data_IF_535262939167
#
_entry.id   IF_535262939167
#
_cell.length_a   1.000
_cell.length_b   1.000
_cell.length_c   1.000
_cell.angle_alpha   90.00
_cell.angle_beta   90.00
_cell.angle_gamma   90.00
#
_symmetry.space_group_name_H-M   'P 1'
#
loop_
_entity.id
_entity.type
_entity.pdbx_description
1 polymer ?
#
# COMPACT_ATOMS: atom_id res chain seq x y z
N UNK A 1 -16.04 -25.63 8.05
CA UNK A 1 -15.87 -23.96 8.21
C UNK A 1 -15.14 -23.89 6.87
N UNK A 2 -16.03 -22.96 5.88
CA UNK A 2 -15.35 -22.42 4.71
C UNK A 2 -14.33 -21.88 5.07
N UNK A 3 -13.14 -22.76 3.72
CA UNK A 3 -11.80 -21.97 4.27
C UNK A 3 -11.59 -20.43 3.57
N UNK A 4 -11.53 -20.20 4.76
CA UNK A 4 -11.31 -18.33 4.14
C UNK A 4 -10.14 -17.70 4.79
N UNK A 5 -9.41 -17.57 4.25
CA UNK A 5 -7.67 -17.35 4.44
C UNK A 5 -7.03 -15.54 3.98
N UNK A 6 -6.33 -15.22 5.13
CA UNK A 6 -5.51 -13.85 4.98
C UNK A 6 -4.20 -14.40 4.36
N UNK A 7 -3.83 -14.21 3.36
CA UNK A 7 -2.42 -13.97 2.63
C UNK A 7 -2.02 -12.66 2.66
N UNK A 8 -0.64 -12.63 3.13
CA UNK A 8 0.06 -11.19 2.78
C UNK A 8 0.41 -11.23 1.63
N UNK A 9 0.57 -9.88 0.74
CA UNK A 9 0.81 -10.23 -0.30
C UNK A 9 2.28 -8.95 -0.75
N UNK A 10 3.40 -9.71 -0.35
CA UNK A 10 4.76 -8.97 -0.18
C UNK A 10 5.39 -8.43 -1.62
N UNK A 11 5.72 -7.05 -1.27
CA UNK A 11 6.00 -6.13 -1.74
C UNK A 11 6.87 -6.31 -3.10
N UNK A 12 8.23 -7.18 -2.79
CA UNK A 12 8.68 -7.92 -4.00
C UNK A 12 8.70 -9.38 -3.76
N UNK A 13 9.06 -10.04 -5.05
CA UNK A 13 8.73 -11.56 -4.86
C UNK A 13 9.58 -11.81 -4.16
N UNK A 14 9.74 -12.89 -3.28
CA UNK A 14 10.58 -13.46 -2.51
C UNK A 14 11.68 -14.18 -3.05
N UNK A 15 12.74 -13.23 -2.75
CA UNK A 15 14.16 -13.90 -3.20
C UNK A 15 14.03 -14.93 -2.27
N UNK A 16 14.94 -15.57 -2.38
CA UNK A 16 15.51 -16.83 -1.54
C UNK A 16 16.71 -15.81 -0.62
N UNK A 17 16.91 -16.02 0.66
CA UNK A 17 17.90 -15.02 1.63
C UNK A 17 19.13 -15.51 0.91
N UNK A 18 19.71 -16.36 0.49
CA UNK A 18 20.68 -16.78 -0.13
C UNK A 18 21.40 -16.35 -1.57
N UNK A 19 19.88 -15.83 -2.33
CA UNK A 19 20.47 -15.15 -3.43
C UNK A 19 19.94 -13.60 -3.65
N UNK A 20 19.75 -13.16 -2.60
CA UNK A 20 20.02 -11.34 -2.49
C UNK A 20 20.73 -10.57 -3.26
N UNK A 21 20.25 -9.85 -4.15
CA UNK A 21 21.42 -8.78 -5.00
C UNK A 21 22.10 -8.33 -4.26
N UNK A 22 23.94 -8.63 -4.43
CA UNK A 22 24.70 -7.85 -3.73
C UNK A 22 25.24 -6.86 -5.19
N UNK A 23 26.21 -5.63 -4.38
CA UNK A 23 27.01 -4.91 -5.52
C UNK A 23 28.36 -4.84 -4.73
N UNK A 24 29.69 -4.55 -5.59
CA UNK A 24 30.87 -4.44 -5.15
C UNK A 24 31.10 -3.01 -4.53
N UNK A 25 31.83 -3.19 -3.96
CA UNK A 25 32.48 -2.28 -2.97
C UNK A 25 33.85 -2.44 -3.01
N UNK A 26 34.87 -0.86 -2.73
CA UNK A 26 36.29 -1.06 -2.55
C UNK A 26 36.36 -0.64 -0.43
N UNK A 27 36.60 -2.04 -0.39
CA UNK A 27 37.09 -2.01 1.12
C UNK A 27 38.89 -2.37 1.66
N UNK A 28 39.36 -2.00 2.71
CA UNK A 28 40.73 -2.30 2.98
C UNK A 28 40.70 -2.70 4.59
N UNK A 29 41.91 -3.19 4.85
CA UNK A 29 42.35 -3.44 6.39
C UNK A 29 42.61 -2.21 6.79
N UNK A 30 42.11 -1.70 8.31
CA UNK A 30 42.48 -0.64 8.74
C UNK A 30 43.15 -1.14 10.40
N UNK A 31 43.90 -0.38 10.81
CA UNK A 31 44.44 -0.79 12.20
C UNK A 31 43.00 -0.01 13.38
N UNK A 32 43.02 -0.78 14.25
CA UNK A 32 41.85 -0.23 15.14
C UNK A 32 41.97 1.43 15.44
N UNK A 33 43.61 1.57 16.24
CA UNK A 33 43.92 3.18 16.35
C UNK A 33 43.13 4.20 15.08
N UNK A 34 43.28 3.78 14.44
CA UNK A 34 43.20 4.81 13.15
C UNK A 34 41.36 4.84 12.42
N UNK A 35 40.84 3.69 12.50
CA UNK A 35 39.29 3.17 12.36
C UNK A 35 38.16 4.20 12.39
N UNK A 36 38.17 4.63 13.74
CA UNK A 36 37.18 6.29 13.51
C UNK A 36 37.64 7.06 13.20
N UNK A 37 38.67 7.61 13.64
CA UNK A 37 39.15 9.13 12.46
C UNK A 37 38.97 8.68 10.64
N UNK A 38 39.14 7.54 10.01
CA UNK A 38 39.02 7.24 8.76
C UNK A 38 37.51 6.92 8.73
N UNK A 39 36.63 6.64 9.09
CA UNK A 39 35.44 6.03 9.46
C UNK A 39 34.36 7.79 8.68
N UNK A 40 35.21 8.79 10.08
CA UNK A 40 34.43 9.83 10.00
C UNK A 40 34.63 10.78 8.98
N UNK A 41 36.36 10.92 8.28
CA UNK A 41 36.57 11.36 7.13
C UNK A 41 35.35 10.90 6.26
N UNK A 42 35.88 9.56 5.83
CA UNK A 42 35.01 8.56 4.59
C UNK A 42 33.58 9.41 4.58
N UNK A 43 32.45 9.64 5.77
CA UNK A 43 31.14 10.21 5.84
C UNK A 43 31.22 11.71 5.28
N UNK A 44 32.18 12.09 5.36
CA UNK A 44 32.42 13.62 4.18
C UNK A 44 32.64 13.35 2.79
N UNK A 45 33.81 12.28 2.61
CA UNK A 45 34.17 12.53 1.32
C UNK A 45 33.43 11.12 0.40
N UNK A 46 33.04 9.98 0.54
CA UNK A 46 32.27 9.02 0.01
C UNK A 46 31.26 8.33 0.19
N UNK A 47 30.44 9.30 0.86
CA UNK A 47 28.77 8.67 1.91
C UNK A 47 28.29 7.61 0.97
N UNK A 48 27.88 6.29 1.80
CA UNK A 48 27.31 5.25 1.09
C UNK A 48 25.37 5.63 0.47
N UNK A 49 25.43 6.76 0.18
CA UNK A 49 23.59 7.22 0.07
C UNK A 49 22.90 5.64 -0.21
N UNK A 50 22.87 4.44 -1.15
CA UNK A 50 22.39 3.46 -1.37
C UNK A 50 22.52 2.35 -0.35
N UNK A 51 23.53 2.39 0.35
CA UNK A 51 24.26 1.21 1.23
C UNK A 51 23.78 1.68 2.65
N UNK A 52 22.93 2.57 3.25
CA UNK A 52 23.07 3.03 4.96
C UNK A 52 22.52 1.84 5.80
N UNK A 53 22.29 0.50 5.40
CA UNK A 53 22.05 -0.38 5.96
C UNK A 53 23.55 -1.20 6.49
N UNK A 54 24.16 -1.02 5.40
CA UNK A 54 25.46 -1.54 5.68
C UNK A 54 26.59 -0.54 6.42
N UNK A 55 27.05 -1.97 7.84
CA UNK A 55 27.81 -1.19 8.63
C UNK A 55 29.38 -0.53 7.63
N UNK A 56 30.04 0.55 7.79
CA UNK A 56 31.31 0.90 7.06
C UNK A 56 32.11 -0.29 7.73
N UNK A 57 32.17 -0.47 9.07
CA UNK A 57 33.32 -0.96 9.56
C UNK A 57 33.02 -2.92 9.82
N UNK A 58 33.51 -4.28 9.08
CA UNK A 58 34.06 -5.04 9.26
C UNK A 58 34.75 -5.59 10.44
N UNK A 59 34.53 -6.80 11.89
CA UNK A 59 35.33 -7.07 12.63
C UNK A 59 35.42 -8.63 12.62
N UNK A 60 36.30 -8.90 12.45
CA UNK A 60 37.03 -10.88 11.75
C UNK A 60 38.08 -10.66 13.19
N UNK A 61 37.79 -11.56 14.02
CA UNK A 61 38.56 -12.84 14.69
C UNK A 61 39.72 -13.35 13.50
N UNK A 62 40.85 -13.15 14.62
CA UNK A 62 41.88 -13.82 13.62
C UNK A 62 42.31 -14.73 14.68
N UNK A 63 42.87 -16.36 13.97
CA UNK A 63 43.32 -17.62 15.57
C UNK A 63 44.24 -16.34 16.13
N UNK A 64 44.21 -16.69 17.47
CA UNK A 64 45.70 -16.38 18.26
C UNK A 64 45.14 -14.64 19.13
N UNK A 65 43.45 -14.73 18.63
CA UNK A 65 42.81 -13.44 19.56
C UNK A 65 42.63 -12.19 18.84
N UNK A 66 43.73 -12.02 17.80
CA UNK A 66 44.10 -10.37 17.63
C UNK A 66 42.64 -10.30 16.28
N UNK A 67 42.23 -8.46 16.59
CA UNK A 67 40.99 -8.44 15.28
C UNK A 67 41.65 -7.75 14.54
N UNK A 68 40.85 -8.06 13.81
CA UNK A 68 41.53 -7.51 12.18
C UNK A 68 39.99 -6.43 11.91
N UNK A 69 40.37 -5.58 11.04
CA UNK A 69 39.29 -4.17 11.24
C UNK A 69 39.40 -4.35 9.59
N UNK A 70 37.92 -4.23 8.77
CA UNK A 70 38.31 -3.75 7.65
C UNK A 70 37.08 -2.46 7.33
N UNK A 71 37.21 -2.11 6.07
CA UNK A 71 36.37 -0.53 6.05
C UNK A 71 36.17 -0.47 4.99
N UNK A 72 34.45 -0.32 4.78
CA UNK A 72 34.32 0.36 3.07
C UNK A 72 35.15 1.83 2.65
N UNK A 73 35.49 1.83 1.71
CA UNK A 73 36.19 3.19 1.26
C UNK A 73 34.87 3.83 0.21
N UNK A 74 34.57 3.07 -0.53
CA UNK A 74 33.73 4.05 -1.39
C UNK A 74 32.56 2.72 -2.32
N UNK A 75 31.96 2.86 -3.03
CA UNK A 75 31.26 2.16 -3.89
C UNK A 75 32.36 1.37 -5.16
N UNK A 76 32.24 0.42 -5.93
CA UNK A 76 32.97 0.07 -7.07
C UNK A 76 32.12 0.67 -8.06
N UNK A 77 33.15 1.09 -8.78
CA UNK A 77 32.46 1.58 -10.48
C UNK A 77 32.25 0.10 -11.20
N UNK A 78 31.00 0.23 -11.93
CA UNK A 78 30.45 -0.83 -12.53
C UNK A 78 31.00 -1.02 -14.13
N UNK A 79 31.60 0.04 -14.74
CA UNK A 79 32.53 0.25 -16.06
C UNK A 79 34.19 0.66 -15.57
N UNK A 80 34.90 -0.30 -16.37
CA UNK A 80 36.54 -0.52 -16.32
C UNK A 80 36.44 -1.36 -15.26
N UNK A 81 38.22 -0.68 -15.08
CA UNK A 81 38.40 -1.59 -13.63
C UNK A 81 38.43 -0.81 -12.43
N UNK A 82 37.94 -1.98 -11.32
CA UNK A 82 37.16 -0.58 -10.49
C UNK A 82 37.99 -0.12 -9.56
N UNK A 83 39.67 -0.76 -9.22
CA UNK A 83 40.48 -0.51 -8.61
C UNK A 83 41.40 0.61 -9.22
N UNK A 84 41.33 1.56 -10.49
CA UNK A 84 41.31 2.36 -11.21
C UNK A 84 39.97 3.20 -11.21
N UNK A 85 38.73 3.45 -10.79
CA UNK A 85 37.93 4.36 -10.37
C UNK A 85 38.03 5.38 -9.26
N UNK A 86 38.98 4.55 -8.03
CA UNK A 86 38.53 5.23 -6.92
C UNK A 86 38.57 7.11 -6.86
N UNK A 87 37.69 7.62 -6.28
CA UNK A 87 37.38 9.52 -6.04
C UNK A 87 38.93 9.59 -5.89
N UNK A 88 39.32 10.56 -6.11
CA UNK A 88 41.02 11.40 -6.22
C UNK A 88 40.92 11.39 -4.18
N UNK A 89 40.00 12.39 -3.68
CA UNK A 89 40.17 12.00 -2.09
C UNK A 89 40.03 11.45 -1.69
N UNK A 90 39.63 9.56 -2.07
CA UNK A 90 39.41 8.50 -1.27
C UNK A 90 40.94 8.07 -1.21
N UNK A 91 41.58 8.76 -2.80
CA UNK A 91 42.82 7.82 -3.14
C UNK A 91 43.99 8.42 -2.45
N UNK A 92 43.63 9.94 -2.38
CA UNK A 92 44.77 10.67 -1.30
C UNK A 92 44.92 9.92 0.30
N UNK A 93 43.32 9.88 0.86
CA UNK A 93 43.16 9.46 2.12
C UNK A 93 43.86 7.95 1.89
N UNK A 94 43.67 7.02 1.38
CA UNK A 94 44.29 5.74 1.14
C UNK A 94 45.95 5.81 1.22
N UNK A 95 46.68 6.57 0.43
CA UNK A 95 48.00 6.96 0.49
C UNK A 95 48.61 7.30 1.94
N UNK A 96 47.64 7.75 2.36
CA UNK A 96 47.90 8.57 4.10
C UNK A 96 48.14 7.73 5.06
N UNK A 97 46.83 7.17 4.74
CA UNK A 97 47.17 5.84 5.87
C UNK A 97 47.27 4.40 5.11
N UNK A 98 48.59 4.17 4.07
CA UNK A 98 48.91 3.59 3.42
C UNK A 98 47.91 2.12 3.25
N UNK A 99 46.54 2.17 2.88
CA UNK A 99 45.34 1.58 3.21
C UNK A 99 45.84 0.60 1.92
N UNK A 100 45.54 -0.77 1.97
CA UNK A 100 45.41 -1.91 0.74
C UNK A 100 44.20 -2.26 0.31
N UNK A 101 44.07 -1.63 -0.57
CA UNK A 101 42.49 -1.79 -1.35
C UNK A 101 42.26 -3.18 -1.79
N UNK A 102 41.20 -3.78 -1.54
CA UNK A 102 40.48 -5.14 -2.53
C UNK A 102 39.22 -5.07 -2.34
N UNK A 103 38.60 -5.50 -3.13
CA UNK A 103 36.85 -5.23 -3.69
C UNK A 103 36.31 -6.47 -3.31
N UNK A 104 35.12 -6.29 -2.39
CA UNK A 104 34.24 -7.26 -1.89
C UNK A 104 32.66 -6.78 -2.11
N UNK A 105 32.09 -8.14 -1.69
CA UNK A 105 30.71 -7.80 -1.96
C UNK A 105 29.76 -7.22 -0.80
N UNK A 106 28.47 -6.51 -0.44
CA UNK A 106 27.40 -6.13 0.12
C UNK A 106 26.55 -6.35 -0.18
N UNK A 107 25.26 -6.35 0.61
CA UNK A 107 24.06 -6.74 -0.29
C UNK A 107 23.08 -5.25 -0.42
N UNK A 108 23.13 -5.14 -1.63
CA UNK A 108 22.58 -4.18 -2.43
C UNK A 108 20.87 -3.76 -1.55
N UNK A 109 20.31 -4.64 -0.80
CA UNK A 109 19.39 -3.78 0.11
C UNK A 109 19.60 -4.20 1.47
N UNK A 110 18.68 -3.41 2.04
CA UNK A 110 18.46 -3.99 3.60
C UNK A 110 17.49 -5.27 3.91
N UNK A 111 17.86 -5.85 4.71
CA UNK A 111 17.30 -7.17 4.98
C UNK A 111 15.76 -7.12 5.38
N UNK A 112 14.80 -7.58 4.60
CA UNK A 112 13.06 -7.65 5.58
C UNK A 112 12.96 -8.67 6.71
N UNK A 113 14.12 -9.72 6.71
CA UNK A 113 13.77 -10.98 7.28
C UNK A 113 14.76 -10.95 8.27
N UNK A 114 14.66 -11.65 9.19
CA UNK A 114 16.53 -11.80 9.83
C UNK A 114 16.73 -13.04 9.56
N UNK A 115 16.24 -13.69 8.33
CA UNK A 115 16.47 -15.06 7.80
C UNK A 115 17.51 -14.34 6.81
N UNK A 116 17.28 -13.59 5.93
CA UNK A 116 17.45 -12.79 5.14
C UNK A 116 19.07 -12.14 5.82
N UNK A 117 18.83 -10.82 6.90
CA UNK A 117 19.99 -10.41 7.45
C UNK A 117 21.27 -10.89 7.90
N UNK A 118 21.02 -12.60 8.54
CA UNK A 118 21.69 -13.91 8.42
C UNK A 118 22.79 -13.70 7.56
N UNK A 119 22.16 -14.41 6.40
CA UNK A 119 22.77 -14.18 5.08
C UNK A 119 23.35 -13.30 4.73
N UNK A 120 22.87 -11.76 4.84
CA UNK A 120 23.51 -10.54 4.26
C UNK A 120 24.83 -10.55 5.27
N UNK A 121 24.76 -10.83 6.84
CA UNK A 121 25.58 -10.72 7.61
C UNK A 121 27.05 -11.74 7.23
N UNK A 122 27.12 -12.66 6.21
CA UNK A 122 27.71 -13.59 5.91
C UNK A 122 28.58 -13.06 5.05
N UNK A 123 28.17 -12.36 4.52
CA UNK A 123 28.99 -11.38 3.10
C UNK A 123 29.55 -10.20 4.01
N UNK A 124 28.63 -9.18 4.53
CA UNK A 124 29.31 -8.39 5.39
C UNK A 124 28.55 -7.89 6.43
N UNK A 125 28.50 -7.29 7.29
CA UNK A 125 27.64 -6.62 8.69
C UNK A 125 27.06 -5.71 7.85
N UNK A 126 25.64 -5.95 7.83
CA UNK A 126 24.65 -5.29 8.08
C UNK A 126 24.04 -4.81 9.36
N UNK A 127 22.73 -3.04 9.70
CA UNK A 127 22.13 -3.16 10.40
C UNK A 127 20.93 -3.68 10.09
N UNK A 128 19.80 -4.34 10.76
CA UNK A 128 18.81 -4.74 10.57
C UNK A 128 17.58 -3.92 11.54
N UNK A 129 16.65 -3.49 10.82
CA UNK A 129 15.92 -2.28 11.51
C UNK A 129 14.50 -3.04 11.24
N UNK A 130 13.70 -4.20 11.79
CA UNK A 130 12.97 -4.73 11.27
C UNK A 130 11.78 -3.50 10.84
N UNK A 131 11.03 -3.34 9.65
CA UNK A 131 10.07 -2.57 9.44
C UNK A 131 8.94 -2.16 10.82
N UNK A 132 9.24 -0.81 10.71
CA UNK A 132 8.17 -0.26 11.83
C UNK A 132 6.60 -0.52 11.70
N UNK A 133 6.35 -1.15 10.24
CA UNK A 133 4.68 -1.55 10.86
C UNK A 133 4.75 -2.28 11.61
N UNK A 134 3.88 -1.67 12.25
CA UNK A 134 3.47 -2.74 13.51
C UNK A 134 2.72 -3.31 13.28
N UNK A 135 3.04 -4.25 12.22
CA UNK A 135 2.24 -5.51 11.79
C UNK A 135 2.62 -7.07 12.66
N UNK A 136 2.12 -6.87 13.68
CA UNK A 136 2.17 -7.90 14.20
C UNK A 136 1.63 -8.82 13.68
N UNK A 137 2.17 -9.82 13.04
CA UNK A 137 2.35 -10.97 12.56
C UNK A 137 2.19 -11.08 10.90
N UNK A 138 3.02 -11.06 10.16
CA UNK A 138 3.12 -11.35 8.65
C UNK A 138 2.04 -12.24 8.22
N UNK A 139 1.13 -13.00 9.39
CA UNK A 139 0.14 -14.08 8.94
C UNK A 139 -0.53 -13.93 11.15
N UNK A 140 -0.46 -12.73 11.02
CA UNK A 140 -1.12 -13.20 12.61
C UNK A 140 -2.25 -11.65 12.98
N UNK A 141 -2.43 -11.95 12.41
CA UNK A 141 -4.57 -11.26 12.86
C UNK A 141 -4.81 -12.05 13.73
N UNK A 142 -5.25 -11.91 14.81
CA UNK A 142 -5.97 -12.09 15.42
C UNK A 142 -7.50 -12.99 14.89
N UNK A 143 -7.72 -13.90 16.12
CA UNK A 143 -8.57 -14.54 15.57
C UNK A 143 -10.12 -13.62 15.22
N UNK A 144 -10.50 -12.74 16.20
CA UNK A 144 -11.24 -11.24 15.78
C UNK A 144 -11.28 -10.37 14.97
N UNK A 145 -9.72 -10.01 14.42
CA UNK A 145 -9.27 -9.79 13.17
C UNK A 145 -9.45 -10.49 12.21
N UNK A 146 -9.03 -11.49 11.94
CA UNK A 146 -9.58 -11.97 10.87
C UNK A 146 -11.05 -12.25 10.76
N UNK A 147 -11.96 -12.50 11.46
CA UNK A 147 -13.28 -12.63 11.45
C UNK A 147 -13.68 -11.13 10.87
N UNK A 148 -13.23 -9.79 11.28
CA UNK A 148 -13.41 -8.57 10.91
C UNK A 148 -13.61 -8.37 9.51
N UNK A 149 -12.36 -8.83 9.20
CA UNK A 149 -11.55 -8.79 7.98
C UNK A 149 -12.33 -9.69 7.07
N UNK A 150 -12.63 -11.21 7.92
CA UNK A 150 -14.01 -11.55 6.59
C UNK A 150 -15.06 -10.77 6.20
N UNK A 151 -15.68 -10.62 7.50
CA UNK A 151 -17.18 -9.69 7.81
C UNK A 151 -17.03 -8.53 6.43
N UNK A 152 -16.04 -7.79 6.28
CA UNK A 152 -15.36 -6.51 5.45
C UNK A 152 -15.88 -7.31 4.15
N UNK A 153 -15.13 -8.08 3.80
CA UNK A 153 -14.54 -8.46 2.23
C UNK A 153 -15.89 -9.27 2.34
N UNK A 154 -16.60 -10.12 3.00
CA UNK A 154 -17.87 -10.61 2.44
C UNK A 154 -18.95 -9.64 1.89
N UNK A 155 -19.18 -8.71 2.63
CA UNK A 155 -19.74 -7.20 2.36
C UNK A 155 -19.75 -6.62 1.13
N UNK A 156 -18.23 -6.43 1.38
CA UNK A 156 -17.82 -5.91 -0.54
C UNK A 156 -17.80 -7.24 -1.55
N UNK A 157 -17.96 -8.04 -1.39
CA UNK A 157 -18.44 -9.01 -2.46
C UNK A 157 -19.90 -9.19 -2.63
N UNK A 158 -20.57 -8.86 -1.72
CA UNK A 158 -22.07 -9.10 -1.75
C UNK A 158 -22.34 -7.56 -2.65
N UNK A 159 -21.94 -6.51 -1.98
CA UNK A 159 -21.89 -5.53 -2.87
C UNK A 159 -21.73 -5.53 -4.48
N UNK A 160 -20.58 -6.11 -4.62
CA UNK A 160 -20.10 -6.21 -6.46
C UNK A 160 -21.27 -7.35 -6.84
N UNK A 161 -22.26 -7.66 -6.30
CA UNK A 161 -23.33 -9.01 -6.31
C UNK A 161 -24.61 -8.08 -6.71
N UNK A 162 -25.19 -6.80 -6.05
CA UNK A 162 -26.15 -6.53 -5.78
C UNK A 162 -27.01 -6.22 -7.01
N UNK A 163 -26.34 -6.21 -7.99
CA UNK A 163 -27.40 -5.69 -9.38
C UNK A 163 -27.84 -7.17 -10.21
N UNK A 164 -28.58 -6.69 -10.98
CA UNK A 164 -29.30 -7.70 -11.91
C UNK A 164 -28.55 -8.76 -12.82
N UNK A 165 -28.06 -9.64 -12.08
CA UNK A 165 -27.30 -10.59 -12.38
C UNK A 165 -25.97 -10.57 -13.03
N UNK A 166 -25.62 -9.13 -13.18
CA UNK A 166 -24.27 -8.86 -13.62
C UNK A 166 -23.26 -8.30 -12.06
N UNK A 167 -22.12 -8.98 -12.45
CA UNK A 167 -21.01 -8.59 -11.20
C UNK A 167 -20.42 -7.31 -11.33
N UNK A 168 -19.97 -6.31 -10.63
CA UNK A 168 -19.47 -5.14 -10.85
C UNK A 168 -18.31 -5.32 -9.78
N UNK A 169 -17.35 -4.03 -9.78
CA UNK A 169 -15.95 -4.04 -8.96
C UNK A 169 -16.95 -2.91 -7.49
N UNK A 170 -16.22 -3.32 -6.43
CA UNK A 170 -16.57 -2.83 -5.54
C UNK A 170 -15.81 -3.15 -4.19
N UNK A 171 -15.97 -2.03 -3.43
CA UNK A 171 -14.75 -1.07 -2.57
C UNK A 171 -15.61 -0.47 -1.23
N UNK A 172 -14.89 -0.54 -0.23
CA UNK A 172 -15.66 -0.89 1.43
C UNK A 172 -14.27 0.23 2.34
N UNK A 173 -14.66 1.74 2.19
CA UNK A 173 -13.40 1.90 3.07
C UNK A 173 -14.06 2.05 4.59
N UNK A 174 -13.45 1.38 5.91
CA UNK A 174 -13.20 1.44 7.05
C UNK A 174 -12.24 1.57 7.93
N UNK A 175 -12.85 2.31 9.10
CA UNK A 175 -11.79 2.44 10.07
C UNK A 175 -11.25 1.32 10.77
N UNK A 176 -10.43 0.82 11.36
CA UNK A 176 -10.50 -0.29 11.83
C UNK A 176 -10.48 -0.20 13.27
N UNK A 177 -9.91 1.12 13.67
CA UNK A 177 -10.05 1.18 15.18
C UNK A 177 -11.31 1.14 15.87
N UNK A 178 -12.47 1.23 15.58
CA UNK A 178 -13.55 1.61 15.63
C UNK A 178 -14.49 -0.06 14.77
N UNK A 179 -13.50 -0.53 13.96
CA UNK A 179 -14.82 -1.09 13.00
C UNK A 179 -15.80 -0.72 12.39
N UNK A 180 -15.61 -0.06 12.10
CA UNK A 180 -16.91 0.90 11.10
C UNK A 180 -16.55 1.13 9.81
N UNK A 181 -17.66 0.95 8.92
CA UNK A 181 -17.54 1.26 7.25
C UNK A 181 -17.69 2.49 7.19
N UNK A 182 -17.15 3.29 6.66
CA UNK A 182 -16.73 4.64 5.93
C UNK A 182 -17.45 5.16 4.92
N UNK A 183 -17.33 4.24 4.07
CA UNK A 183 -18.32 4.41 2.82
C UNK A 183 -18.12 3.26 2.40
N UNK A 184 -19.28 2.91 1.31
CA UNK A 184 -18.85 2.11 0.16
C UNK A 184 -18.96 2.64 -0.85
N UNK A 185 -19.04 1.47 -2.25
CA UNK A 185 -18.56 1.96 -3.62
C UNK A 185 -18.95 0.46 -4.35
N UNK A 186 -19.47 1.15 -5.68
CA UNK A 186 -19.38 0.54 -6.64
C UNK A 186 -18.97 1.12 -8.12
N UNK A 187 -18.31 0.18 -8.74
CA UNK A 187 -18.28 0.47 -10.27
C UNK A 187 -18.93 2.05 -10.89
N UNK A 188 -18.93 3.13 -11.38
CA UNK A 188 -19.72 4.43 -11.55
C UNK A 188 -19.91 4.68 -12.70
N UNK A 189 -19.23 3.89 -13.90
CA UNK A 189 -18.67 3.66 -15.36
C UNK A 189 -19.57 4.03 -16.34
N UNK A 190 -20.68 2.90 -16.21
CA UNK A 190 -21.62 2.73 -16.91
C UNK A 190 -23.24 3.31 -16.40
N UNK A 191 -24.35 3.67 -16.41
CA UNK A 191 -25.11 4.44 -15.94
C UNK A 191 -26.44 3.73 -15.29
N UNK A 192 -26.23 2.14 -15.94
CA UNK A 192 -27.36 1.18 -15.73
C UNK A 192 -27.26 0.92 -13.71
N UNK A 193 -26.01 0.73 -13.29
CA UNK A 193 -25.78 0.93 -12.12
C UNK A 193 -26.04 2.40 -11.51
N UNK A 194 -27.02 2.49 -10.83
CA UNK A 194 -27.26 2.83 -9.82
C UNK A 194 -27.67 1.85 -8.24
N UNK A 195 -26.48 1.86 -7.64
CA UNK A 195 -27.44 1.19 -6.32
C UNK A 195 -28.49 1.96 -5.90
N UNK A 196 -29.89 1.00 -5.29
CA UNK A 196 -30.77 1.54 -4.98
C UNK A 196 -30.61 2.32 -4.08
N UNK A 197 -30.41 3.84 -3.68
CA UNK A 197 -29.76 4.21 -2.35
C UNK A 197 -30.67 4.15 -1.31
N UNK A 198 -30.11 2.66 -0.24
CA UNK A 198 -30.47 2.46 0.63
C UNK A 198 -29.45 3.45 2.02
N UNK A 199 -29.91 4.70 1.93
CA UNK A 199 -29.03 5.96 3.09
C UNK A 199 -29.94 5.45 4.06
N UNK A 200 -30.46 4.45 4.87
CA UNK A 200 -30.67 4.01 5.79
C UNK A 200 -29.27 3.44 7.10
N UNK A 201 -29.20 4.72 7.77
CA UNK A 201 -28.21 4.14 8.60
C UNK A 201 -28.39 3.21 9.76
N UNK A 202 -28.40 1.94 9.03
CA UNK A 202 -28.86 0.76 9.48
C UNK A 202 -27.83 0.35 10.27
N UNK A 203 -27.28 0.15 11.38
CA UNK A 203 -26.95 -0.23 12.57
C UNK A 203 -28.00 -1.65 12.47
N UNK A 204 -27.18 -2.77 12.09
CA UNK A 204 -27.85 -4.01 11.80
C UNK A 204 -27.47 -5.00 13.48
N UNK A 205 -29.10 -4.80 13.49
CA UNK A 205 -29.44 -5.92 14.63
C UNK A 205 -30.06 -6.72 13.58
N UNK A 206 -30.26 -8.22 13.63
CA UNK A 206 -30.93 -8.75 13.14
C UNK A 206 -32.54 -9.15 12.86
N UNK A 207 -33.79 -8.96 12.23
CA UNK A 207 -34.32 -9.79 12.05
C UNK A 207 -35.09 -9.29 10.57
N UNK A 208 -35.75 -10.71 10.15
CA UNK A 208 -36.34 -11.07 9.37
C UNK A 208 -38.22 -10.89 8.68
N UNK A 209 -37.67 -10.72 6.87
CA UNK A 209 -38.80 -11.37 6.46
C UNK A 209 -39.71 -10.41 5.59
N UNK A 210 -39.71 -11.00 4.53
CA UNK A 210 -40.77 -10.67 3.14
C UNK A 210 -41.04 -9.30 2.30
N UNK A 211 -41.01 -9.00 0.83
CA UNK A 211 -42.02 -9.62 0.05
C UNK A 211 -41.89 -8.57 -1.45
N UNK A 212 -41.66 -9.32 -2.70
CA UNK A 212 -42.76 -9.18 -3.97
C UNK A 212 -42.23 -8.23 -4.71
N UNK A 213 -41.89 -8.00 -6.23
CA UNK A 213 -42.64 -8.68 -7.09
C UNK A 213 -42.18 -8.30 -8.69
N UNK A 214 -41.99 -9.20 -9.43
CA UNK A 214 -42.43 -9.47 -10.62
C UNK A 214 -41.43 -8.63 -11.71
N UNK A 215 -40.75 -9.64 -12.87
CA UNK A 215 -40.96 -9.49 -14.29
C UNK A 215 -40.54 -8.51 -15.19
N UNK A 216 -40.08 -8.55 -16.63
CA UNK A 216 -40.22 -9.63 -17.59
C UNK A 216 -38.87 -9.34 -18.38
N UNK A 217 -38.18 -10.71 -19.25
CA UNK A 217 -37.86 -11.10 -20.32
C UNK A 217 -37.12 -10.18 -21.48
N UNK A 218 -36.42 -10.25 -22.42
CA UNK A 218 -36.46 -10.85 -23.37
C UNK A 218 -34.97 -11.23 -23.96
N UNK A 219 -34.29 -12.20 -24.73
CA UNK A 219 -33.18 -12.34 -25.36
C UNK A 219 -32.30 -11.75 -26.67
N UNK A 220 -31.19 -11.72 -26.72
CA UNK A 220 -30.86 -11.50 -27.99
C UNK A 220 -29.22 -12.29 -28.01
N UNK A 221 -28.84 -13.81 -28.52
CA UNK A 221 -27.34 -14.13 -28.50
C UNK A 221 -26.76 -13.71 -29.80
N UNK A 222 -25.38 -13.62 -29.93
CA UNK A 222 -24.13 -13.98 -30.87
C UNK A 222 -22.92 -14.24 -29.74
N UNK A 223 -22.49 -14.90 -30.82
CA UNK A 223 -21.38 -15.41 -30.57
C UNK A 223 -19.81 -15.41 -31.53
N UNK A 224 -18.86 -15.10 -31.27
CA UNK A 224 -17.24 -15.13 -31.73
C UNK A 224 -16.34 -15.75 -30.83
N UNK A 225 -16.06 -17.43 -30.79
CA UNK A 225 -15.00 -17.76 -30.50
C UNK A 225 -13.65 -17.60 -30.32
N UNK A 226 -12.51 -17.31 -29.12
CA UNK A 226 -11.46 -17.61 -29.35
C UNK A 226 -10.40 -18.11 -28.60
N UNK A 227 -10.56 -19.52 -28.73
CA UNK A 227 -8.77 -19.74 -28.27
C UNK A 227 -8.37 -19.64 -27.25
N UNK A 228 -7.65 -21.04 -26.16
CA UNK A 228 -6.94 -21.72 -25.20
C UNK A 228 -5.91 -21.31 -25.43
N UNK A 229 -4.96 -21.10 -24.42
CA UNK A 229 -4.92 -22.15 -23.07
C UNK A 229 -3.91 -21.31 -22.09
N UNK A 230 -3.31 -21.45 -20.72
CA UNK A 230 -3.80 -22.30 -19.69
C UNK A 230 -3.93 -21.79 -18.55
N UNK A 231 -4.88 -23.05 -17.74
CA UNK A 231 -4.66 -23.05 -15.89
C UNK A 231 -4.70 -21.57 -15.17
N UNK A 232 -6.30 -21.18 -14.97
CA UNK A 232 -6.58 -20.58 -13.97
C UNK A 232 -8.24 -20.88 -13.70
N UNK A 233 -8.27 -21.04 -12.82
CA UNK A 233 -9.91 -21.32 -12.24
C UNK A 233 -10.98 -20.79 -13.47
N UNK A 234 -12.11 -21.42 -13.72
CA UNK A 234 -12.50 -21.32 -14.87
C UNK A 234 -13.66 -20.50 -14.70
N UNK A 235 -13.32 -19.09 -14.65
CA UNK A 235 -14.19 -18.51 -14.44
C UNK A 235 -15.25 -17.84 -16.00
N UNK A 236 -16.44 -17.83 -15.58
CA UNK A 236 -16.98 -17.81 -17.10
C UNK A 236 -16.91 -16.46 -17.65
N UNK A 237 -16.87 -15.59 -18.57
CA UNK A 237 -16.19 -14.65 -19.49
C UNK A 237 -17.40 -13.51 -19.27
N UNK A 238 -18.88 -14.61 -19.11
CA UNK A 238 -20.00 -13.55 -19.38
C UNK A 238 -20.56 -12.53 -17.94
N UNK A 239 -19.93 -13.11 -17.17
CA UNK A 239 -20.46 -12.76 -15.89
C UNK A 239 -19.92 -11.28 -15.04
N UNK A 240 -18.29 -11.39 -15.59
CA UNK A 240 -17.52 -10.07 -14.98
C UNK A 240 -17.55 -9.11 -16.04
N UNK A 241 -18.24 -8.86 -17.26
CA UNK A 241 -18.31 -7.54 -17.97
C UNK A 241 -18.42 -6.51 -17.46
N UNK A 242 -19.57 -6.15 -16.18
CA UNK A 242 -19.40 -5.51 -15.42
C UNK A 242 -18.30 -4.32 -14.82
N UNK A 243 -17.23 -5.64 -14.72
CA UNK A 243 -15.91 -5.14 -13.51
C UNK A 243 -15.20 -4.43 -14.69
N UNK A 244 -15.04 -3.13 -14.10
CA UNK A 244 -14.62 -2.19 -15.48
C UNK A 244 -13.17 -2.20 -15.35
N UNK A 245 -12.56 -2.14 -14.70
CA UNK A 245 -11.00 -2.37 -14.68
C UNK A 245 -10.50 -4.06 -14.62
N UNK A 246 -11.46 -4.88 -15.44
CA UNK A 246 -10.97 -6.23 -15.82
C UNK A 246 -11.60 -5.66 -17.35
N UNK A 247 -12.38 -4.86 -17.74
CA UNK A 247 -13.09 -4.86 -19.41
C UNK A 247 -13.01 -3.27 -19.31
N UNK A 248 -11.53 -2.44 -19.69
CA UNK A 248 -11.34 -1.42 -20.02
C UNK A 248 -12.43 -0.90 -21.02
N UNK A 249 -12.38 -1.65 -22.27
CA UNK A 249 -13.23 -1.34 -23.41
C UNK A 249 -14.55 -1.84 -23.37
N UNK A 250 -15.19 -2.00 -22.31
CA UNK A 250 -16.84 -2.85 -22.08
C UNK A 250 -17.55 -1.54 -22.45
N UNK A 251 -17.39 -0.81 -22.70
CA UNK A 251 -17.87 0.54 -22.35
C UNK A 251 -18.34 1.11 -23.97
N UNK A 252 -16.50 0.79 -24.66
CA UNK A 252 -16.84 0.99 -26.60
C UNK A 252 -17.73 0.15 -26.84
N UNK A 253 -18.20 -0.62 -26.77
CA UNK A 253 -18.97 -1.69 -27.28
C UNK A 253 -20.63 -1.77 -27.15
N UNK A 254 -21.23 -0.72 -25.90
CA UNK A 254 -22.32 0.05 -26.03
C UNK A 254 -22.94 0.82 -26.08
N UNK A 255 -22.99 1.59 -27.35
CA UNK A 255 -23.94 2.92 -27.71
C UNK A 255 -25.03 2.33 -27.87
N UNK A 256 -25.53 2.97 -27.07
CA UNK A 256 -27.21 2.67 -26.77
C UNK A 256 -27.97 4.02 -26.17
N UNK A 257 -28.80 4.57 -27.10
CA UNK A 257 -29.49 6.02 -26.75
C UNK A 257 -30.46 6.12 -25.57
N UNK A 258 -29.72 6.61 -24.26
CA UNK A 258 -30.81 7.84 -23.27
C UNK A 258 -29.75 8.48 -22.63
N UNK A 259 -30.51 9.67 -22.72
CA UNK A 259 -30.04 11.09 -21.97
C UNK A 259 -29.95 10.84 -20.68
N UNK A 260 -28.85 11.69 -19.75
CA UNK A 260 -28.84 12.58 -18.33
C UNK A 260 -27.80 11.29 -17.40
N UNK A 261 -27.09 10.57 -17.74
CA UNK A 261 -25.90 10.54 -17.10
C UNK A 261 -24.35 10.70 -17.23
N UNK A 262 -23.51 10.82 -16.38
CA UNK A 262 -22.47 11.30 -16.71
C UNK A 262 -21.50 10.20 -16.43
N UNK A 263 -21.57 9.66 -17.47
CA UNK A 263 -20.46 8.40 -18.27
C UNK A 263 -18.92 9.16 -17.44
N UNK A 264 -18.30 8.31 -16.88
CA UNK A 264 -16.52 8.50 -16.93
C UNK A 264 -16.43 7.06 -16.74
N UNK A 265 -15.26 6.81 -17.80
CA UNK A 265 -14.26 5.68 -17.22
C UNK A 265 -13.64 5.69 -16.33
N UNK A 266 -13.00 6.50 -15.56
CA UNK A 266 -12.06 6.45 -14.51
C UNK A 266 -13.17 6.70 -13.47
N UNK A 267 -14.21 6.32 -12.96
CA UNK A 267 -15.05 5.81 -11.65
C UNK A 267 -15.27 4.43 -11.67
N UNK A 268 -14.08 4.06 -11.54
CA UNK A 268 -13.70 2.83 -10.66
C UNK A 268 -13.61 2.96 -8.92
N UNK A 269 -14.36 1.67 -8.47
CA UNK A 269 -15.37 2.10 -7.09
C UNK A 269 -14.32 2.15 -6.20
N UNK A 270 -13.20 1.75 -6.30
CA UNK A 270 -11.85 2.72 -5.17
C UNK A 270 -12.11 4.53 -5.21
N UNK A 271 -11.82 4.61 -6.69
CA UNK A 271 -12.13 6.06 -7.08
C UNK A 271 -13.74 6.51 -6.71
N UNK A 272 -14.75 6.13 -6.73
CA UNK A 272 -15.58 6.38 -5.96
C UNK A 272 -15.87 6.64 -4.28
N UNK A 273 -15.28 5.37 -3.80
CA UNK A 273 -15.39 5.39 -2.43
C UNK A 273 -14.69 6.23 -2.03
N UNK A 274 -13.23 6.74 -2.88
CA UNK A 274 -12.37 7.82 -2.31
C UNK A 274 -13.49 9.24 -1.98
N UNK A 275 -13.78 9.51 -3.35
CA UNK A 275 -14.62 10.59 -3.60
C UNK A 275 -15.83 10.77 -2.15
N UNK A 276 -16.45 9.98 -1.90
CA UNK A 276 -17.60 9.48 -0.95
C UNK A 276 -17.25 9.61 0.11
N UNK A 277 -15.80 9.29 0.59
CA UNK A 277 -15.07 9.21 1.90
C UNK A 277 -14.87 10.68 2.20
N UNK A 278 -14.20 11.55 0.92
CA UNK A 278 -14.25 12.97 1.21
C UNK A 278 -15.40 14.03 1.52
N UNK A 279 -15.98 13.63 0.49
CA UNK A 279 -17.56 14.55 0.57
C UNK A 279 -18.42 13.96 2.32
N UNK A 280 -18.27 12.94 3.06
CA UNK A 280 -18.74 12.29 3.98
C UNK A 280 -17.78 13.46 4.72
N UNK A 281 -16.30 13.34 4.75
CA UNK A 281 -15.51 14.07 5.88
C UNK A 281 -15.62 15.98 5.87
N UNK A 282 -16.24 16.65 4.35
CA UNK A 282 -16.68 17.83 4.45
C UNK A 282 -17.66 17.56 4.99
N UNK A 283 -18.93 16.92 5.01
CA UNK A 283 -19.85 17.32 6.35
C UNK A 283 -19.93 16.73 7.71
N UNK A 284 -19.43 16.09 7.94
CA UNK A 284 -19.23 15.74 9.20
C UNK A 284 -18.48 16.93 9.80
N UNK A 285 -17.34 17.54 9.21
CA UNK A 285 -16.59 19.07 9.54
C UNK A 285 -16.53 19.99 8.64
N UNK A 286 -17.42 20.71 8.75
CA UNK A 286 -17.56 22.01 7.57
C UNK A 286 -16.34 23.32 8.26
N UNK A 287 -15.65 23.20 9.08
CA UNK A 287 -15.79 24.08 9.74
C UNK A 287 -13.96 24.01 9.29
N UNK A 288 -13.82 24.33 8.26
CA UNK A 288 -12.35 24.75 7.94
C UNK A 288 -12.44 25.09 5.98
N UNK A 289 -13.71 25.37 5.75
CA UNK A 289 -13.82 26.10 4.00
C UNK A 289 -14.58 27.40 4.09
N UNK A 290 -14.28 28.01 4.95
CA UNK A 290 -14.79 29.62 5.29
C UNK A 290 -13.44 30.25 5.22
N UNK A 291 -12.05 30.28 4.64
CA UNK A 291 -11.34 30.85 4.71
C UNK A 291 -10.85 30.83 3.30
N UNK A 292 -10.96 32.16 2.66
CA UNK A 292 -10.41 32.15 0.97
C UNK A 292 -10.98 31.67 -0.08
N UNK A 293 -12.14 32.47 -0.20
CA UNK A 293 -13.02 33.04 -1.44
C UNK A 293 -12.99 34.93 -0.85
N UNK A 294 -11.51 35.30 -0.88
CA UNK A 294 -11.32 36.99 -0.86
C UNK A 294 -9.84 36.93 -1.17
N UNK A 295 -9.98 36.49 -2.77
CA UNK A 295 -8.43 37.38 -3.30
C UNK A 295 -8.91 37.17 -4.71
N UNK A 296 -9.94 38.20 -5.17
CA UNK A 296 -9.90 39.01 -6.16
C UNK A 296 -10.63 40.80 -5.81
N UNK A 297 -9.48 41.15 -6.32
CA UNK A 297 -8.79 42.69 -6.09
C UNK A 297 -8.47 43.33 -5.46
N UNK A 298 -6.71 43.52 -5.38
CA UNK A 298 -6.57 44.70 -5.68
C UNK A 298 -4.28 44.69 -5.39
N UNK A 299 -3.83 44.44 -6.29
CA UNK A 299 -2.40 45.34 -6.45
C UNK A 299 -1.92 46.43 -5.88
N UNK A 300 -0.53 46.34 -4.98
CA UNK A 300 0.05 47.20 -5.22
C UNK A 300 1.25 46.75 -3.76
N UNK A 301 2.57 46.33 -4.34
CA UNK A 301 3.77 46.42 -3.71
C UNK A 301 3.68 46.51 -2.28
N UNK A 302 4.47 45.86 -1.25
CA UNK A 302 5.72 46.21 -1.04
C UNK A 302 6.12 44.74 -0.20
N UNK A 303 7.72 44.57 0.01
CA UNK A 303 8.71 43.65 0.55
C UNK A 303 8.90 43.29 1.94
N UNK A 304 9.12 41.98 2.09
CA UNK A 304 10.09 41.80 2.96
C UNK A 304 9.38 40.85 4.26
N UNK A 305 9.37 39.54 4.66
CA UNK A 305 10.14 39.12 5.88
C UNK A 305 10.68 37.26 5.78
N UNK A 306 11.92 37.43 5.62
CA UNK A 306 11.89 35.79 5.92
C UNK A 306 11.28 35.04 6.94
N UNK A 307 11.32 33.58 6.49
CA UNK A 307 11.82 32.02 7.69
C UNK A 307 10.76 31.68 8.16
N UNK A 308 9.67 30.00 7.76
CA UNK A 308 10.61 29.44 8.73
C UNK A 308 9.51 27.83 8.06
N UNK A 309 10.57 27.26 7.78
CA UNK A 309 10.00 25.74 7.02
C UNK A 309 9.35 24.57 7.95
N UNK A 310 8.14 24.47 7.44
CA UNK A 310 7.14 23.22 8.14
C UNK A 310 7.93 22.54 9.05
N UNK A 311 7.92 22.29 10.00
CA UNK A 311 8.52 21.19 10.93
C UNK A 311 7.43 20.32 10.90
N UNK A 312 8.05 18.98 10.68
CA UNK A 312 7.41 17.56 10.69
C UNK A 312 6.68 17.25 11.92
N UNK A 313 5.92 17.10 12.24
CA UNK A 313 4.82 16.93 13.87
C UNK A 313 5.47 15.38 13.98
N UNK A 314 6.48 15.14 14.75
CA UNK A 314 7.01 14.08 15.34
C UNK A 314 6.05 13.54 16.52
N UNK A 315 5.08 11.71 16.35
CA UNK A 315 4.20 11.48 16.81
C UNK A 315 4.86 11.69 18.30
N UNK A 316 4.42 12.00 19.31
CA UNK A 316 4.87 11.86 20.56
C UNK A 316 4.40 10.82 21.69
N UNK A 317 4.75 9.44 21.76
CA UNK A 317 4.53 9.02 22.53
C UNK A 317 4.67 9.07 24.31
N UNK A 318 3.27 8.91 25.04
CA UNK A 318 2.91 9.29 26.09
C UNK A 318 4.26 8.35 27.17
N UNK A 319 4.85 9.21 27.65
CA UNK A 319 5.57 8.74 29.54
C UNK A 319 4.85 9.49 30.34
N UNK A 320 3.90 9.28 31.27
CA UNK A 320 3.58 10.01 32.69
C UNK A 320 4.80 10.50 33.49
N UNK A 321 4.60 11.66 33.80
CA UNK A 321 4.94 11.72 34.74
C UNK A 321 4.69 13.61 35.36
N UNK A 322 4.07 14.21 36.94
CA UNK A 322 3.37 15.37 37.13
C UNK A 322 4.44 16.37 37.38
N UNK A 323 3.24 17.06 37.26
CA UNK A 323 3.64 18.77 38.25
C UNK A 323 3.45 19.76 37.50
N UNK A 324 2.37 21.18 37.60
CA UNK A 324 2.44 22.12 37.99
C UNK A 324 2.38 23.31 36.54
N UNK A 325 1.47 23.97 36.09
CA UNK A 325 0.42 25.40 36.45
C UNK A 325 -0.32 25.28 35.57
N UNK A 326 -1.49 25.79 36.43
CA UNK A 326 -2.36 26.75 35.93
C UNK A 326 -2.93 28.12 35.45
N UNK A 327 -3.08 28.23 34.24
CA UNK A 327 -4.15 29.61 33.71
C UNK A 327 -5.01 29.14 33.22
N UNK A 328 -6.24 29.53 33.86
CA UNK A 328 -8.09 29.20 33.69
C UNK A 328 -8.88 29.44 32.40
N UNK A 329 -9.70 29.40 32.33
CA UNK A 329 -10.94 29.39 31.92
C UNK A 329 -11.25 29.62 30.27
N UNK A 330 -12.01 28.47 29.43
CA UNK A 330 -12.75 28.37 29.07
C UNK A 330 -13.68 26.99 29.08
N UNK A 331 -14.37 26.56 29.93
CA UNK A 331 -15.32 25.56 29.70
C UNK A 331 -16.39 25.46 29.07
N UNK A 332 -16.84 25.00 27.82
CA UNK A 332 -18.29 24.91 26.81
C UNK A 332 -17.31 24.18 25.67
N UNK A 333 -17.91 23.04 26.13
CA UNK A 333 -18.79 22.08 24.68
C UNK A 333 -17.53 21.55 24.19
N UNK A 334 -17.65 20.04 23.74
CA UNK A 334 -17.01 18.66 23.06
C UNK A 334 -15.89 19.14 22.68
N UNK A 335 -15.47 17.62 22.71
CA UNK A 335 -13.88 16.93 22.47
C UNK A 335 -13.90 17.32 20.62
N UNK A 336 -13.01 18.23 20.88
CA UNK A 336 -12.84 18.52 19.06
C UNK A 336 -11.98 17.14 18.26
N UNK A 337 -13.03 16.66 17.79
CA UNK A 337 -12.74 15.31 16.83
C UNK A 337 -12.17 16.01 15.89
N UNK A 338 -10.75 15.76 16.19
CA UNK A 338 -9.92 16.17 15.18
C UNK A 338 -10.24 15.48 13.81
N UNK A 339 -10.72 16.53 12.84
CA UNK A 339 -10.65 16.12 11.11
C UNK A 339 -9.83 15.14 10.99
N UNK A 340 -10.01 13.99 10.32
CA UNK A 340 -8.82 12.90 9.35
C UNK A 340 -8.80 13.56 8.56
N UNK A 341 -6.92 13.46 8.53
CA UNK A 341 -6.59 13.89 7.45
C UNK A 341 -6.43 12.71 5.95
N UNK A 342 -7.50 12.94 4.62
CA UNK A 342 -7.62 11.90 4.23
C UNK A 342 -7.80 10.75 4.51
N UNK A 343 -7.79 9.54 4.12
CA UNK A 343 -8.03 8.39 4.54
C UNK A 343 -6.70 7.41 5.22
N UNK A 344 -6.30 8.41 6.27
CA UNK A 344 -5.11 8.14 6.92
C UNK A 344 -5.19 7.17 8.01
N UNK A 345 -5.09 5.92 8.17
CA UNK A 345 -5.14 5.09 8.85
C UNK A 345 -6.14 3.97 9.20
N UNK A 346 -7.25 4.57 7.84
CA UNK A 346 -7.91 3.34 7.40
C UNK A 346 -7.43 2.38 6.32
N UNK A 347 -8.47 1.31 6.14
CA UNK A 347 -8.44 -0.12 5.28
C UNK A 347 -9.24 0.00 4.34
N UNK A 348 -8.79 -0.42 3.37
CA UNK A 348 -10.20 -1.05 1.93
C UNK A 348 -9.94 -1.80 2.13
N UNK A 349 -11.09 -2.36 1.54
CA UNK A 349 -11.50 -3.89 1.32
C UNK A 349 -11.84 -3.69 -0.08
N UNK A 350 -11.54 -4.69 -1.31
CA UNK A 350 -11.58 -4.53 -2.98
C UNK A 350 -12.41 -5.91 -3.60
N UNK A 351 -13.57 -5.84 -3.70
CA UNK A 351 -14.03 -7.60 -4.73
C UNK A 351 -12.84 -7.55 -5.32
N UNK A 352 -12.28 -6.60 -5.93
CA UNK A 352 -11.24 -7.43 -7.37
C UNK A 352 -9.71 -6.30 -6.83
N UNK A 353 -8.73 -6.91 -7.56
CA UNK A 353 -7.44 -6.53 -6.92
C UNK A 353 -7.59 -4.86 -7.81
N UNK A 354 -7.03 -3.74 -7.38
CA UNK A 354 -7.41 -2.48 -8.44
C UNK A 354 -5.87 -2.44 -9.00
N UNK A 355 -6.58 -1.80 -10.05
CA UNK A 355 -5.74 -1.51 -11.32
C UNK A 355 -4.98 -0.55 -10.69
N UNK A 356 -4.09 -0.04 -11.74
CA UNK A 356 -2.64 0.99 -11.38
C UNK A 356 -3.31 2.23 -10.86
N UNK A 357 -4.25 2.88 -11.62
CA UNK A 357 -4.45 4.35 -11.23
C UNK A 357 -5.02 4.34 -10.00
N UNK A 358 -6.40 2.89 -9.36
CA UNK A 358 -6.68 3.16 -8.45
C UNK A 358 -5.28 3.18 -7.01
N UNK A 359 -4.51 2.20 -7.69
CA UNK A 359 -3.51 1.50 -6.43
C UNK A 359 -2.89 2.86 -6.16
N UNK A 360 -2.42 3.60 -6.96
CA UNK A 360 -1.97 4.99 -6.91
C UNK A 360 -2.75 5.94 -6.48
N UNK A 361 -4.35 6.05 -6.61
CA UNK A 361 -4.79 7.08 -5.58
C UNK A 361 -5.00 6.47 -4.52
N UNK A 362 -5.12 4.89 -3.67
CA UNK A 362 -5.07 4.37 -2.55
C UNK A 362 -3.66 5.43 -1.88
N UNK A 363 -2.56 4.90 -2.74
CA UNK A 363 -1.30 5.88 -2.38
C UNK A 363 -1.02 7.23 -1.77
N UNK A 364 -1.83 8.18 -2.65
CA UNK A 364 -2.54 9.67 -2.59
C UNK A 364 -3.54 9.88 -1.29
N UNK A 365 -4.48 8.44 -0.68
CA UNK A 365 -5.39 9.01 0.28
C UNK A 365 -4.57 8.50 1.22
N UNK A 366 -3.20 8.02 1.37
CA UNK A 366 -2.77 7.07 2.56
C UNK A 366 -3.16 5.89 3.61
N UNK A 367 -4.06 5.56 2.77
CA UNK A 367 -4.76 4.05 2.91
C UNK A 367 -4.02 3.15 3.68
N UNK A 368 -3.88 2.46 5.00
CA UNK A 368 -3.30 2.03 5.59
C UNK A 368 -3.20 0.55 4.88
N UNK A 369 -3.95 -0.13 5.11
CA UNK A 369 -3.93 -1.60 4.63
C UNK A 369 -5.22 -1.60 3.19
N UNK A 370 -4.85 -2.92 2.37
CA UNK A 370 -5.60 -2.66 1.07
C UNK A 370 -6.07 -4.74 1.32
N UNK A 371 -7.08 -5.10 1.11
CA UNK A 371 -7.62 -6.16 1.05
C UNK A 371 -8.46 -6.53 0.09
N UNK A 372 -7.73 -7.06 -1.01
CA UNK A 372 -8.78 -7.61 -2.68
C UNK A 372 -9.29 -9.06 -2.39
N UNK A 373 -10.19 -10.07 -3.12
CA UNK A 373 -10.49 -10.89 -2.85
C UNK A 373 -9.85 -11.58 -4.27
N UNK A 374 -10.60 -10.89 -5.33
CA UNK A 374 -10.20 -11.80 -6.71
C UNK A 374 -8.71 -10.96 -7.02
N UNK A 375 -7.47 -11.41 -7.91
CA UNK A 375 -6.84 -11.25 -9.02
C UNK A 375 -7.18 -10.40 -10.01
N UNK A 376 -6.50 -9.54 -10.16
CA UNK A 376 -7.25 -8.64 -12.10
C UNK A 376 -5.97 -8.97 -12.81
N UNK A 377 -6.06 -9.92 -13.74
CA UNK A 377 -5.54 -10.46 -14.37
C UNK A 377 -4.88 -9.28 -15.59
N UNK A 378 -5.30 -8.64 -16.23
CA UNK A 378 -5.08 -7.36 -16.80
C UNK A 378 -4.77 -6.29 -16.69
N UNK A 379 -4.87 -6.03 -15.32
CA UNK A 379 -3.89 -4.82 -15.48
C UNK A 379 -3.83 -4.42 -13.63
N UNK A 380 -3.86 -5.29 -12.58
CA UNK A 380 -4.23 -5.79 -11.44
C UNK A 380 -2.59 -5.20 -10.69
N UNK A 381 -2.63 -3.84 -10.06
CA UNK A 381 -1.37 -3.36 -9.84
C UNK A 381 -0.75 -3.63 -8.41
N UNK A 382 -1.41 -4.97 -7.12
CA UNK A 382 -0.52 -5.17 -6.20
C UNK A 382 -0.33 -6.56 -6.04
N UNK A 383 -0.07 -7.19 -7.27
CA UNK A 383 0.77 -8.33 -7.38
C UNK A 383 0.36 -8.98 -8.61
N UNK A 384 -0.55 -9.16 -9.19
CA UNK A 384 -0.75 -9.87 -10.22
C UNK A 384 0.08 -9.51 -11.76
N UNK A 385 -0.19 -7.93 -12.19
CA UNK A 385 0.67 -7.51 -13.40
C UNK A 385 1.44 -6.34 -12.56
N UNK A 386 1.34 -5.30 -12.05
CA UNK A 386 2.45 -4.70 -11.08
C UNK A 386 2.62 -5.00 -9.50
N UNK A 387 3.45 -4.24 -9.41
CA UNK A 387 3.71 -4.87 -7.71
C UNK A 387 3.92 -3.17 -6.75
N UNK A 388 2.76 -2.20 -6.91
CA UNK A 388 3.05 -0.95 -6.98
C UNK A 388 3.65 -0.58 -5.14
N UNK A 389 2.62 -1.05 -4.42
CA UNK A 389 3.42 -1.23 -2.66
C UNK A 389 4.74 -1.48 -3.11
N UNK A 390 5.33 -2.43 -3.91
CA UNK A 390 6.84 -2.71 -3.71
C UNK A 390 7.80 -1.01 -4.55
N UNK A 391 7.24 0.07 -4.58
CA UNK A 391 7.87 0.90 -5.63
C UNK A 391 8.63 1.63 -4.19
N UNK A 392 10.10 1.75 -4.32
CA UNK A 392 10.61 2.52 -3.08
C UNK A 392 10.88 3.65 -3.26
N UNK A 393 10.33 4.86 -4.42
CA UNK A 393 10.30 6.04 -4.65
C UNK A 393 9.11 6.66 -4.36
N UNK A 394 8.13 6.08 -4.29
CA UNK A 394 6.93 6.42 -3.43
C UNK A 394 7.00 6.90 -1.95
N UNK A 395 6.25 7.67 -1.63
CA UNK A 395 6.47 8.88 -0.10
C UNK A 395 5.54 7.84 1.04
N UNK A 396 4.41 7.16 0.39
CA UNK A 396 3.64 6.19 1.19
C UNK A 396 3.34 4.98 0.50
N UNK A 397 3.60 4.14 1.62
CA UNK A 397 3.28 2.75 1.78
C UNK A 397 2.02 2.06 2.23
N UNK A 398 1.46 1.06 1.51
CA UNK A 398 0.27 0.33 2.58
C UNK A 398 0.77 -1.53 2.37
N UNK A 399 -0.03 -1.54 3.42
CA UNK A 399 0.79 -3.43 3.36
C UNK A 399 -0.48 -3.61 2.42
N UNK A 400 -0.55 -5.03 1.68
CA UNK A 400 -1.50 -5.52 0.57
C UNK A 400 -1.65 -7.07 1.35
N UNK A 401 -2.86 -7.35 1.32
CA UNK A 401 -3.22 -8.95 1.33
C UNK A 401 -4.43 -9.61 0.75
N UNK A 402 -4.81 -10.39 0.21
CA UNK A 402 -5.01 -10.86 -0.48
C UNK A 402 -6.13 -12.41 0.71
N UNK A 403 -7.20 -11.92 0.02
CA UNK A 403 -8.15 -12.60 1.25
C UNK A 403 -9.11 -14.02 0.21
N UNK A 404 -8.06 -15.16 0.23
CA UNK A 404 -8.59 -16.54 -0.23
C UNK A 404 -10.60 -16.77 0.36
N UNK A 405 -11.02 -16.88 -0.90
CA UNK A 405 -12.30 -16.76 -1.10
C UNK A 405 -12.77 -18.74 -1.36
N UNK A 406 -13.91 -19.44 -0.81
CA UNK A 406 -14.57 -20.08 -1.64
C UNK A 406 -14.75 -20.19 -3.10
N UNK A 407 -14.63 -21.20 -3.80
CA UNK A 407 -14.85 -20.71 -5.41
C UNK A 407 -16.39 -20.79 -5.73
N UNK A 408 -17.06 -21.34 -4.81
CA UNK A 408 -18.21 -20.84 -4.58
C UNK A 408 -19.38 -19.39 -4.56
N UNK A 409 -18.54 -18.54 -3.73
CA UNK A 409 -18.60 -17.33 -3.30
C UNK A 409 -18.94 -16.25 -4.48
N UNK A 410 -18.47 -16.72 -5.87
CA UNK A 410 -19.09 -15.88 -7.13
C UNK A 410 -20.16 -16.71 -7.86
N UNK A 411 -20.39 -17.90 -7.75
CA UNK A 411 -21.39 -18.66 -8.62
C UNK A 411 -22.84 -18.49 -7.45
N UNK A 412 -23.67 -18.27 -8.03
CA UNK A 412 -25.29 -18.30 -7.36
C UNK A 412 -25.49 -19.44 -6.88
N UNK A 413 -26.00 -19.36 -5.60
CA UNK A 413 -26.84 -20.81 -5.12
C UNK A 413 -27.84 -21.28 -6.15
N UNK A 414 -27.53 -22.30 -6.61
CA UNK A 414 -28.54 -23.10 -7.73
C UNK A 414 -29.18 -23.86 -7.23
N UNK A 415 -28.92 -24.23 -5.72
CA UNK A 415 -29.50 -24.73 -4.54
C UNK A 415 -30.70 -24.68 -4.16
N UNK A 416 -31.28 -23.26 -4.31
CA UNK A 416 -32.56 -22.97 -3.32
C UNK A 416 -34.04 -23.44 -4.67
N UNK A 417 -33.50 -23.88 -5.91
CA UNK A 417 -34.66 -24.16 -6.76
C UNK A 417 -35.38 -25.70 -6.83
N UNK A 418 -34.38 -26.05 -6.34
CA UNK A 418 -34.54 -28.00 -6.00
C UNK A 418 -35.55 -28.61 -5.25
N UNK A 419 -36.01 -27.72 -4.52
CA UNK A 419 -36.85 -28.31 -3.26
C UNK A 419 -38.82 -28.12 -3.41
N UNK A 420 -38.68 -27.27 -4.42
CA UNK A 420 -40.32 -27.18 -4.51
C UNK A 420 -40.86 -27.73 -5.78
N UNK A 421 -40.84 -28.98 -6.47
CA UNK A 421 -41.50 -29.38 -7.96
C UNK A 421 -42.19 -30.95 -7.25
#
# INVERSE_FOLDING_TARGET
MENWEIVHVPDNPPIPPDQQPTVDVIASFVDPKVANTLVRRLNQIAQLENLRHVKRVKKKFVEGGRTQLSVILCLASEIGNPLESIPHDVQELMNSYQLSPFITKVCKYAALSKEEWEEQCKLWPTSYHPPTYNIDGITGFSEEDSQSVFGFMKYAIQLAKSGDKMVVNAAVIVDPSVKQVITTACDQTCPWYTPANNTTLETYCFEKTEASVSQSQSDGVFSYETLHSNSLPHFPKQLNTGVCCLYPWGWAEQQSDTNSCSWHPLRHAAIVAIESSAARDIHLFPSLGKIQDKYAETEHIHSSSVGSPAKRQKTHSTKVNDEAHLDSNDEGSSSLSVRPYLCTGFDIYLAWEPCIMCAMALVHQRIRRIFFAFPNPNAGALGTVHRLQGERSLNHHYAVFRVLVPEEVLSRDETAAAEYN
#
